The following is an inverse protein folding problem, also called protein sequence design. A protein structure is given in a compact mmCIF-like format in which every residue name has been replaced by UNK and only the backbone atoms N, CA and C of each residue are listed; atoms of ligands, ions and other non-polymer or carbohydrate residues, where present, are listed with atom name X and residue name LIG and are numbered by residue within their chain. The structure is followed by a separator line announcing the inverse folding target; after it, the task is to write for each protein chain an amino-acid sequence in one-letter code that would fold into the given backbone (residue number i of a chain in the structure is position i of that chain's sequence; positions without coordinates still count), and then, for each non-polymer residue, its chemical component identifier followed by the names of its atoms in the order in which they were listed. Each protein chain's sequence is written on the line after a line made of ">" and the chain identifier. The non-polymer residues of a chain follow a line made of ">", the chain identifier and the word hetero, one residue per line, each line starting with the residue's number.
data_IF_947396100968
#
_entry.id   IF_947396100968
#
_cell.length_a   1.000
_cell.length_b   1.000
_cell.length_c   1.000
_cell.angle_alpha   90.00
_cell.angle_beta   90.00
_cell.angle_gamma   90.00
#
_symmetry.space_group_name_H-M   'P 1'
#
loop_
_entity.id
_entity.type
_entity.pdbx_description
1 polymer ?
#
# COMPACT_ATOMS: atom_id res chain seq x y z
N UNK A 1 -26.48 -0.86 -26.65
CA UNK A 1 -25.08 -0.36 -26.50
C UNK A 1 -24.51 0.63 -26.07
N UNK A 2 -23.61 0.97 -24.93
CA UNK A 2 -22.91 2.21 -24.65
C UNK A 2 -21.86 2.54 -25.73
N UNK A 3 -21.91 3.44 -26.63
CA UNK A 3 -21.13 3.87 -27.60
C UNK A 3 -20.21 4.67 -26.62
N UNK A 4 -18.77 3.95 -26.59
CA UNK A 4 -17.60 5.03 -26.00
C UNK A 4 -17.11 6.31 -27.00
N UNK A 5 -17.26 7.14 -26.61
CA UNK A 5 -16.14 8.07 -27.58
C UNK A 5 -14.91 8.22 -27.31
N UNK A 6 -14.43 8.66 -28.51
CA UNK A 6 -12.63 8.44 -28.36
C UNK A 6 -12.41 9.65 -27.12
N UNK A 7 -13.66 10.66 -26.65
CA UNK A 7 -13.28 11.25 -25.85
C UNK A 7 -13.36 11.07 -24.73
N UNK A 8 -14.56 10.19 -24.23
CA UNK A 8 -14.71 9.58 -22.87
C UNK A 8 -13.52 8.69 -22.69
N UNK A 9 -13.05 8.18 -23.70
CA UNK A 9 -11.97 7.02 -23.30
C UNK A 9 -10.45 8.01 -22.93
N UNK A 10 -10.48 9.06 -23.80
CA UNK A 10 -9.71 9.98 -23.15
C UNK A 10 -9.39 10.55 -21.65
N UNK A 11 -10.46 11.24 -21.39
CA UNK A 11 -11.28 11.66 -20.36
C UNK A 11 -11.16 10.16 -19.20
N UNK A 12 -11.83 9.25 -19.11
CA UNK A 12 -11.89 8.16 -18.04
C UNK A 12 -9.82 7.46 -18.23
N UNK A 13 -9.36 7.58 -18.77
CA UNK A 13 -7.95 7.86 -18.85
C UNK A 13 -6.97 8.56 -17.40
N UNK A 14 -6.90 9.73 -18.46
CA UNK A 14 -7.10 10.89 -17.35
C UNK A 14 -7.19 10.70 -15.86
N UNK A 15 -8.83 10.64 -15.57
CA UNK A 15 -9.15 10.87 -14.50
C UNK A 15 -8.19 9.17 -13.67
N UNK A 16 -8.54 8.24 -13.91
CA UNK A 16 -7.38 7.42 -14.10
C UNK A 16 -6.06 7.60 -13.16
N UNK A 17 -5.47 7.61 -14.65
CA UNK A 17 -3.80 8.68 -13.89
C UNK A 17 -3.79 9.75 -13.38
N UNK A 18 -4.76 10.35 -13.45
CA UNK A 18 -4.72 11.36 -11.57
C UNK A 18 -5.04 10.20 -10.20
N UNK A 19 -5.51 9.57 -10.33
CA UNK A 19 -5.57 8.30 -8.91
C UNK A 19 -4.01 7.78 -8.84
N UNK A 20 -3.49 7.03 -10.46
CA UNK A 20 -2.55 6.67 -10.09
C UNK A 20 -1.26 7.53 -9.45
N UNK A 21 -1.06 8.36 -10.12
CA UNK A 21 0.10 9.10 -9.85
C UNK A 21 -0.23 9.90 -8.17
N UNK A 22 -1.64 9.83 -7.51
CA UNK A 22 -1.85 10.45 -6.50
C UNK A 22 -1.56 9.29 -5.15
N UNK A 23 -1.93 7.94 -5.39
CA UNK A 23 -1.90 7.05 -4.64
C UNK A 23 -0.24 6.67 -4.45
N UNK A 24 0.14 6.51 -5.76
CA UNK A 24 1.44 6.25 -5.66
C UNK A 24 2.50 7.46 -5.03
N UNK A 25 2.24 8.70 -4.60
CA UNK A 25 2.65 9.79 -4.19
C UNK A 25 2.50 9.51 -2.14
N UNK A 26 0.91 9.12 -2.53
CA UNK A 26 0.83 9.03 -0.88
C UNK A 26 1.42 7.50 -0.76
N UNK A 27 1.84 6.82 -1.38
CA UNK A 27 2.51 5.41 -1.14
C UNK A 27 3.74 5.62 -0.52
N UNK A 28 4.32 6.44 -2.15
CA UNK A 28 5.77 6.98 -2.07
C UNK A 28 6.33 7.85 -0.56
N UNK A 29 5.16 8.66 0.00
CA UNK A 29 5.68 9.44 1.45
C UNK A 29 5.59 8.93 2.30
N UNK A 30 4.61 7.98 2.93
CA UNK A 30 4.14 7.18 3.47
C UNK A 30 4.87 5.95 3.82
N UNK A 31 5.72 5.46 2.79
CA UNK A 31 6.78 4.36 2.72
C UNK A 31 8.06 5.06 3.02
N UNK A 32 8.53 5.95 3.09
CA UNK A 32 9.41 6.56 3.24
C UNK A 32 9.53 7.20 4.59
N UNK A 33 8.67 7.57 4.95
CA UNK A 33 8.74 7.56 6.55
C UNK A 33 8.53 6.36 7.29
N UNK A 34 7.96 5.61 7.36
CA UNK A 34 7.92 4.05 7.89
C UNK A 34 9.21 3.33 7.48
N UNK A 35 10.11 3.34 6.21
CA UNK A 35 11.16 2.98 6.26
C UNK A 35 12.16 3.93 6.99
N UNK A 36 11.84 5.21 6.74
CA UNK A 36 13.11 6.06 7.67
C UNK A 36 12.65 5.50 9.11
N UNK A 37 11.42 5.03 9.87
CA UNK A 37 11.44 4.94 11.34
C UNK A 37 12.05 3.16 10.95
N UNK A 38 11.90 2.18 10.75
CA UNK A 38 12.55 1.32 10.50
C UNK A 38 14.06 1.29 10.22
N UNK A 39 14.71 2.10 9.47
CA UNK A 39 16.06 2.81 9.42
C UNK A 39 16.28 2.87 11.00
N UNK A 40 15.99 3.37 11.64
CA UNK A 40 16.04 4.20 13.02
C UNK A 40 16.15 3.06 14.15
N UNK A 41 15.20 1.81 13.85
CA UNK A 41 14.77 1.28 14.28
C UNK A 41 16.11 0.03 14.69
N UNK A 42 16.69 -0.63 13.10
CA UNK A 42 17.52 -1.00 12.64
C UNK A 42 19.27 -0.72 12.73
N UNK A 43 19.51 0.53 13.20
CA UNK A 43 21.03 0.87 13.87
C UNK A 43 20.99 1.04 14.94
N UNK A 44 20.10 0.96 15.92
CA UNK A 44 19.86 0.72 17.03
C UNK A 44 20.67 -0.38 17.87
N UNK A 45 21.22 -0.39 18.78
CA UNK A 45 22.16 -0.67 19.69
C UNK A 45 21.77 -1.97 20.47
N UNK A 46 20.35 -1.76 20.68
CA UNK A 46 19.50 -2.99 21.49
C UNK A 46 19.13 -4.01 20.41
N UNK A 47 19.56 -5.40 21.05
CA UNK A 47 18.88 -6.57 19.95
C UNK A 47 17.26 -6.93 19.34
N UNK A 48 16.39 -6.15 20.45
CA UNK A 48 15.15 -6.52 19.67
C UNK A 48 14.71 -5.29 19.40
N UNK A 49 15.39 -4.48 18.89
CA UNK A 49 15.16 -3.08 17.78
C UNK A 49 15.27 -3.60 16.67
N UNK A 50 16.10 -4.09 16.04
CA UNK A 50 16.90 -5.17 15.14
C UNK A 50 16.17 -6.17 14.92
N UNK A 51 15.77 -6.94 15.70
CA UNK A 51 14.55 -8.13 15.58
C UNK A 51 13.43 -7.65 15.04
N UNK A 52 12.63 -6.49 15.45
CA UNK A 52 11.39 -5.80 15.05
C UNK A 52 11.75 -5.62 13.65
N UNK A 53 12.52 -4.82 13.62
CA UNK A 53 13.05 -4.15 11.99
C UNK A 53 12.78 -5.06 10.98
N UNK A 54 13.67 -6.70 11.27
CA UNK A 54 13.64 -7.19 10.43
C UNK A 54 12.71 -8.20 10.48
N UNK A 55 11.59 -8.40 11.09
CA UNK A 55 10.62 -8.65 11.19
C UNK A 55 9.84 -8.14 10.17
N UNK A 56 9.50 -6.81 10.55
CA UNK A 56 8.73 -5.97 9.28
C UNK A 56 9.35 -6.11 8.13
N UNK A 57 10.37 -5.97 7.67
CA UNK A 57 10.96 -6.23 6.43
C UNK A 57 11.15 -7.75 5.82
N UNK A 58 10.98 -8.43 6.90
CA UNK A 58 10.74 -9.99 6.36
C UNK A 58 8.99 -10.32 5.74
N UNK A 59 8.36 -9.92 6.61
CA UNK A 59 6.92 -9.78 6.05
C UNK A 59 6.36 -8.97 4.93
N UNK A 60 7.16 -7.53 4.90
CA UNK A 60 6.66 -6.76 3.60
C UNK A 60 8.01 -7.04 2.27
N UNK A 61 8.41 -7.36 2.30
CA UNK A 61 9.33 -7.64 1.59
C UNK A 61 9.55 -9.12 0.92
N UNK A 62 9.33 -10.05 1.66
CA UNK A 62 8.98 -11.70 1.85
C UNK A 62 7.58 -12.06 1.18
N UNK A 63 6.87 -11.26 1.81
CA UNK A 63 4.89 -12.06 1.14
C UNK A 63 4.74 -10.94 -0.14
N UNK A 64 4.54 -11.60 -1.55
CA UNK A 64 3.74 -11.14 -2.38
C UNK A 64 3.03 -9.77 -2.15
N UNK A 65 2.78 -7.93 -2.56
CA UNK A 65 1.90 -6.88 -2.28
C UNK A 65 0.69 -7.32 -2.53
N UNK A 66 0.15 -8.35 -3.80
CA UNK A 66 -1.05 -9.24 -3.99
C UNK A 66 -2.11 -9.58 -2.90
N UNK A 67 -0.87 -10.45 -2.10
CA UNK A 67 -1.18 -11.46 -1.33
C UNK A 67 -1.86 -10.41 0.02
N UNK A 68 -0.85 -9.41 0.53
CA UNK A 68 -1.04 -8.59 1.37
C UNK A 68 -2.39 -7.40 1.13
N UNK A 69 -2.97 -7.09 -0.09
CA UNK A 69 -4.06 -6.58 -0.29
C UNK A 69 -5.35 -7.62 -0.29
N UNK A 70 -4.85 -8.59 -0.74
CA UNK A 70 -5.91 -9.53 -0.44
C UNK A 70 -6.36 -9.68 0.68
N UNK A 71 -5.27 -10.16 1.75
CA UNK A 71 -5.29 -10.32 3.39
C UNK A 71 -6.27 -9.36 4.26
N UNK A 72 -5.97 -7.89 3.46
CA UNK A 72 -6.62 -6.23 3.77
C UNK A 72 -7.89 -6.40 3.43
N UNK A 73 -8.23 -7.14 2.31
CA UNK A 73 -10.19 -6.55 1.79
C UNK A 73 -10.74 -7.95 1.94
N UNK A 74 -10.34 -8.93 2.27
CA UNK A 74 -10.46 -9.93 2.00
C UNK A 74 -10.80 -10.75 3.29
N UNK A 75 -9.15 -10.54 4.08
CA UNK A 75 -9.48 -11.42 4.93
C UNK A 75 -9.68 -10.69 6.36
N UNK A 76 -9.43 -9.54 6.70
CA UNK A 76 -9.68 -8.44 7.49
C UNK A 76 -11.87 -8.28 8.03
N UNK A 77 -12.19 -8.46 6.72
CA UNK A 77 -13.61 -8.47 6.91
C UNK A 77 -13.95 -9.46 7.64
N UNK A 78 -13.47 -10.43 7.85
CA UNK A 78 -14.11 -12.01 8.10
C UNK A 78 -13.60 -11.96 9.99
N UNK A 79 -12.46 -10.99 9.97
CA UNK A 79 -12.27 -10.71 11.23
C UNK A 79 -13.45 -9.53 12.20
N UNK A 80 -14.17 -9.33 10.89
CA UNK A 80 -14.92 -7.68 11.90
C UNK A 80 -14.69 -6.67 11.45
N UNK A 81 -13.54 -6.65 10.94
CA UNK A 81 -12.87 -5.19 10.71
C UNK A 81 -13.09 -5.26 8.62
N UNK A 82 -14.00 -4.37 8.25
CA UNK A 82 -14.60 -4.09 7.28
C UNK A 82 -13.57 -2.62 6.73
N UNK A 83 -12.50 -2.79 5.75
CA UNK A 83 -11.88 -1.50 5.36
C UNK A 83 -13.05 -1.36 4.08
N UNK A 84 -13.81 -0.14 4.06
CA UNK A 84 -14.17 0.26 3.49
C UNK A 84 -13.58 1.01 2.09
N UNK A 85 -13.65 0.94 0.90
CA UNK A 85 -12.30 1.72 0.11
C UNK A 85 -12.90 3.32 0.29
N UNK A 86 -14.49 3.28 0.43
CA UNK A 86 -15.13 5.34 0.05
C UNK A 86 -16.00 4.84 1.33
N UNK A 87 -15.43 5.06 2.59
CA UNK A 87 -16.46 6.14 3.82
C UNK A 87 -16.78 7.65 3.59
#
# INVERSE_FOLDING_TARGET
>A
MIEFTFWDILRNLLLAARWTVLLSLAAFVGGALVGLAVLFLRIAKTKWTRRIASGYVALFQGTPLLMQLFLMFFGLPMLGLRIEPWT
#
